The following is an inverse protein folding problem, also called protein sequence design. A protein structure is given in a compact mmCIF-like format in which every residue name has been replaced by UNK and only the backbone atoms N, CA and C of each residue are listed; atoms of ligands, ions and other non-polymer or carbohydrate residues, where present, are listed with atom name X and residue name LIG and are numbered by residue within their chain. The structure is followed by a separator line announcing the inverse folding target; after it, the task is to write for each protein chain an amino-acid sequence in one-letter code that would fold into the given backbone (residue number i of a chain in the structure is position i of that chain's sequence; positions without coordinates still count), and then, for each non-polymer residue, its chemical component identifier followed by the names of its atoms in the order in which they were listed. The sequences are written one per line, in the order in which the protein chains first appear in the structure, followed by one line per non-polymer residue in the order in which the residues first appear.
data_IF_043932432064
#
_entry.id   IF_043932432064
#
_cell.length_a   1.000
_cell.length_b   1.000
_cell.length_c   1.000
_cell.angle_alpha   90.00
_cell.angle_beta   90.00
_cell.angle_gamma   90.00
#
_symmetry.space_group_name_H-M   'P 1'
#
loop_
_entity.id
_entity.type
_entity.pdbx_description
1 polymer ?
#
# COMPACT_ATOMS: atom_id res chain seq x y z
N UNK A 1 -7.20 -4.30 -7.23
CA UNK A 1 -8.43 -4.04 -8.17
C UNK A 1 -8.32 -3.16 -8.78
N UNK A 2 -8.35 -1.50 -8.41
CA UNK A 2 -8.09 -0.50 -8.95
C UNK A 2 -6.77 -0.19 -9.32
N UNK A 3 -5.53 -0.66 -9.19
CA UNK A 3 -4.22 -0.77 -9.58
C UNK A 3 -4.13 -1.87 -11.06
N UNK A 4 -5.13 -2.76 -10.76
CA UNK A 4 -5.09 -3.53 -12.16
C UNK A 4 -5.63 -2.93 -13.43
N UNK A 5 -6.75 -2.54 -12.72
CA UNK A 5 -7.24 -1.09 -13.68
C UNK A 5 -6.93 -0.46 -14.22
N UNK A 6 -6.17 0.41 -13.35
CA UNK A 6 -5.21 1.30 -14.02
C UNK A 6 -3.85 1.11 -15.13
N UNK A 7 -3.49 -0.25 -14.65
CA UNK A 7 -2.17 -0.69 -15.35
C UNK A 7 -2.54 -1.23 -16.31
N UNK A 8 -4.14 -1.64 -16.73
CA UNK A 8 -4.62 -1.62 -17.96
C UNK A 8 -4.93 -0.74 -18.99
N UNK A 9 -5.56 -0.03 -18.15
CA UNK A 9 -5.86 1.59 -18.82
C UNK A 9 -4.63 2.08 -19.64
N UNK A 10 -3.23 2.49 -18.66
CA UNK A 10 -1.97 3.10 -19.02
C UNK A 10 -1.19 2.08 -19.87
N UNK A 11 -0.92 1.16 -19.23
CA UNK A 11 -0.48 0.07 -20.50
C UNK A 11 -0.48 -0.94 -21.17
N UNK A 12 -0.05 -1.00 -22.03
CA UNK A 12 0.09 -2.12 -23.61
C UNK A 12 0.31 -3.93 -23.03
N UNK A 13 0.21 -3.74 -21.62
CA UNK A 13 0.25 -4.94 -21.32
C UNK A 13 -0.67 -5.92 -21.44
N UNK A 14 -0.83 -7.19 -21.83
CA UNK A 14 -2.05 -8.26 -21.68
C UNK A 14 -2.59 -8.63 -20.48
N UNK A 15 -3.88 -8.73 -20.20
CA UNK A 15 -4.54 -9.04 -18.57
C UNK A 15 -3.88 -10.36 -18.75
N UNK A 16 -3.20 -11.12 -19.01
CA UNK A 16 -2.98 -12.50 -18.62
C UNK A 16 -1.01 -12.19 -17.74
N UNK A 17 -0.54 -11.33 -18.07
CA UNK A 17 0.55 -11.41 -17.28
C UNK A 17 0.70 -10.41 -16.12
N UNK A 18 -0.65 -9.78 -16.08
CA UNK A 18 -1.23 -9.45 -14.49
C UNK A 18 -1.78 -9.33 -13.64
N UNK A 19 -1.37 -10.16 -12.61
CA UNK A 19 -2.14 -10.94 -11.21
C UNK A 19 -2.29 -10.74 -10.56
N UNK A 20 -3.60 -10.83 -9.75
CA UNK A 20 -3.80 -10.56 -8.59
C UNK A 20 -4.05 -11.20 -7.32
N UNK A 21 -3.62 -11.12 -6.17
CA UNK A 21 -3.03 -11.92 -5.17
C UNK A 21 -3.94 -11.42 -3.79
N UNK A 22 -5.25 -11.54 -3.52
CA UNK A 22 -5.74 -10.64 -2.99
C UNK A 22 -6.84 -11.96 -2.29
N UNK A 23 -7.32 -11.15 -1.62
CA UNK A 23 -8.45 -12.29 -0.53
C UNK A 23 -9.67 -12.48 -1.32
N UNK A 24 -10.03 -13.35 -1.66
CA UNK A 24 -11.30 -14.30 -2.55
C UNK A 24 -10.83 -14.38 -3.72
N UNK A 25 -9.71 -13.36 -4.61
CA UNK A 25 -9.25 -13.53 -5.82
C UNK A 25 -7.78 -14.10 -5.74
N UNK A 26 -7.62 -15.53 -6.44
CA UNK A 26 -6.00 -16.24 -6.09
C UNK A 26 -5.81 -16.49 -7.49
N UNK A 27 -5.33 -15.45 -8.77
CA UNK A 27 -5.00 -16.09 -9.37
C UNK A 27 -3.44 -16.72 -9.42
N UNK A 28 -3.17 -18.16 -9.91
CA UNK A 28 -2.10 -18.94 -10.19
C UNK A 28 -1.11 -18.21 -10.61
N UNK A 29 -0.10 -17.98 -9.67
CA UNK A 29 1.18 -17.28 -10.18
C UNK A 29 1.48 -17.67 -11.19
N UNK A 30 1.63 -17.79 -12.40
CA UNK A 30 2.40 -18.59 -13.51
C UNK A 30 2.93 -17.43 -14.47
N UNK A 31 3.96 -17.41 -14.87
CA UNK A 31 4.60 -16.62 -16.01
C UNK A 31 4.01 -15.12 -15.86
N UNK A 32 3.61 -14.63 -14.94
CA UNK A 32 3.36 -12.95 -15.16
C UNK A 32 4.37 -11.90 -14.39
N UNK A 33 4.24 -10.82 -15.18
CA UNK A 33 5.69 -9.74 -15.15
C UNK A 33 4.87 -9.39 -14.22
N UNK A 34 3.55 -8.82 -13.50
CA UNK A 34 3.10 -7.93 -12.47
C UNK A 34 2.03 -8.45 -11.85
N UNK A 35 2.54 -8.60 -10.45
CA UNK A 35 1.76 -9.09 -9.56
C UNK A 35 1.17 -8.05 -8.74
N UNK A 36 0.04 -8.33 -8.17
CA UNK A 36 -0.33 -7.18 -7.08
C UNK A 36 -1.59 -8.22 -6.28
N UNK A 37 -0.61 -7.80 -5.34
CA UNK A 37 -1.17 -8.31 -3.59
C UNK A 37 -1.55 -7.44 -2.88
N UNK A 38 -2.25 -7.81 -1.73
CA UNK A 38 -2.29 -6.67 -0.11
C UNK A 38 -1.37 -7.34 0.60
N UNK A 39 -0.72 -6.07 1.46
CA UNK A 39 0.10 -6.34 2.34
C UNK A 39 -0.38 -7.67 3.52
N UNK A 40 -1.51 -7.76 3.80
CA UNK A 40 -2.23 -8.49 4.94
C UNK A 40 -2.36 -10.36 4.36
N UNK A 41 -2.17 -10.58 2.99
CA UNK A 41 -2.23 -11.53 2.24
C UNK A 41 -0.75 -12.23 2.32
N UNK A 42 0.61 -11.22 2.61
CA UNK A 42 1.71 -11.23 2.42
C UNK A 42 2.18 -11.85 3.68
N UNK A 43 1.92 -11.20 4.70
CA UNK A 43 1.93 -11.02 5.95
C UNK A 43 1.60 -12.94 6.36
N UNK A 44 0.55 -12.69 6.20
CA UNK A 44 -0.28 -14.08 6.69
C UNK A 44 0.00 -15.46 6.63
N UNK A 45 0.88 -15.26 5.33
CA UNK A 45 1.68 -16.57 4.81
C UNK A 45 2.43 -17.55 5.63
N UNK A 46 2.97 -17.31 6.67
CA UNK A 46 3.16 -18.40 7.04
C UNK A 46 2.78 -18.86 8.35
N UNK A 47 1.50 -18.49 8.79
CA UNK A 47 -0.07 -19.17 9.22
C UNK A 47 -1.19 -19.80 8.28
N UNK A 48 -0.78 -19.97 7.13
CA UNK A 48 -1.65 -20.95 6.31
C UNK A 48 -1.19 -22.10 5.86
N UNK A 49 -1.96 -23.14 6.95
CA UNK A 49 -2.17 -24.15 6.23
C UNK A 49 -2.76 -24.71 4.93
N UNK A 50 -3.08 -23.85 3.73
CA UNK A 50 -3.36 -24.07 2.42
C UNK A 50 -2.36 -24.17 1.25
N UNK A 51 -2.14 -24.87 0.96
CA UNK A 51 -0.97 -25.26 0.00
C UNK A 51 -1.06 -24.35 -0.96
N UNK A 52 -2.10 -23.84 -1.61
CA UNK A 52 -2.26 -22.79 -2.76
C UNK A 52 -1.95 -21.44 -2.33
N UNK A 53 -1.70 -21.18 -0.92
CA UNK A 53 -0.85 -20.19 -0.77
C UNK A 53 0.32 -19.79 -0.35
N UNK A 54 1.02 -21.88 0.37
CA UNK A 54 2.30 -21.92 0.24
C UNK A 54 3.28 -21.81 -1.24
N UNK A 55 2.20 -22.27 -2.09
CA UNK A 55 3.06 -22.60 -3.54
C UNK A 55 3.49 -21.10 -4.20
N UNK A 56 2.31 -19.92 -3.82
CA UNK A 56 2.07 -18.62 -4.61
C UNK A 56 3.92 -18.15 -3.86
N UNK A 57 3.72 -18.65 -2.55
CA UNK A 57 4.70 -17.73 -1.64
C UNK A 57 6.07 -18.43 -2.35
N UNK A 58 6.24 -19.73 -2.12
CA UNK A 58 7.76 -19.80 -3.04
C UNK A 58 7.97 -19.73 -4.05
N UNK A 59 6.80 -19.08 -5.16
CA UNK A 59 7.67 -18.53 -6.31
C UNK A 59 7.66 -16.81 -6.31
N UNK A 60 6.99 -16.16 -4.99
CA UNK A 60 7.44 -14.89 -4.73
C UNK A 60 8.50 -14.39 -4.00
N UNK A 61 9.02 -15.75 -2.84
CA UNK A 61 10.74 -15.80 -2.78
C UNK A 61 11.47 -16.28 -3.56
N UNK A 62 11.37 -16.85 -4.58
CA UNK A 62 12.68 -17.43 -5.59
C UNK A 62 12.68 -17.12 -6.70
N UNK A 63 11.61 -15.50 -6.65
CA UNK A 63 12.11 -14.37 -7.87
C UNK A 63 12.96 -13.41 -7.38
N UNK A 64 13.65 -13.12 -8.39
CA UNK A 64 14.49 -11.51 -8.10
C UNK A 64 13.62 -10.34 -8.71
N UNK A 65 13.09 -9.40 -7.82
CA UNK A 65 12.14 -8.61 -7.96
C UNK A 65 12.65 -7.69 -8.59
N UNK A 66 12.79 -6.88 -9.83
CA UNK A 66 13.45 -4.98 -9.96
C UNK A 66 12.82 -4.34 -9.25
N UNK A 67 11.50 -4.37 -9.19
CA UNK A 67 10.66 -3.09 -8.52
C UNK A 67 9.46 -3.43 -7.77
N UNK A 68 9.32 -2.94 -6.59
CA UNK A 68 8.76 -3.08 -5.27
C UNK A 68 7.65 -1.54 -5.23
N UNK A 69 6.76 -1.92 -5.61
CA UNK A 69 5.51 -0.31 -5.29
C UNK A 69 5.15 -0.85 -4.02
N UNK A 70 5.16 -0.07 -3.26
CA UNK A 70 4.33 -0.18 -2.11
C UNK A 70 3.93 1.14 -1.99
N UNK A 71 2.42 1.32 -1.70
CA UNK A 71 0.87 2.31 -1.85
C UNK A 71 0.92 2.23 0.05
N UNK A 72 0.82 3.27 0.26
CA UNK A 72 0.13 4.26 1.42
C UNK A 72 1.08 3.39 3.06
N UNK A 73 2.28 3.50 2.64
CA UNK A 73 2.68 2.22 3.63
C UNK A 73 3.02 2.69 5.43
N UNK A 74 2.52 4.00 5.58
CA UNK A 74 2.28 5.05 6.19
C UNK A 74 1.11 4.20 7.77
N UNK A 75 0.20 3.28 6.74
CA UNK A 75 -0.95 2.61 7.17
C UNK A 75 -0.77 1.58 7.78
N UNK A 76 0.56 1.20 7.97
CA UNK A 76 1.27 -0.14 8.16
C UNK A 76 1.51 -0.35 9.57
N UNK A 77 1.37 -1.16 10.22
CA UNK A 77 2.14 -1.47 11.26
C UNK A 77 3.66 -2.04 11.21
N UNK A 78 4.72 -1.68 11.65
CA UNK A 78 6.03 -1.83 11.70
C UNK A 78 6.24 -3.43 11.73
N UNK A 79 5.57 -3.87 12.06
CA UNK A 79 6.19 -5.69 12.33
C UNK A 79 5.34 -6.42 10.96
N UNK A 80 4.63 -6.23 10.70
CA UNK A 80 3.58 -6.36 9.34
C UNK A 80 4.41 -6.23 8.21
N UNK A 81 4.88 -5.06 8.03
CA UNK A 81 5.86 -3.99 6.85
C UNK A 81 7.22 -4.82 6.90
N UNK A 82 7.89 -4.99 7.91
CA UNK A 82 9.03 -5.23 7.82
C UNK A 82 8.85 -7.53 7.55
N UNK A 83 8.12 -8.41 7.77
CA UNK A 83 7.49 -9.29 7.35
C UNK A 83 7.46 -9.36 6.32
N UNK A 84 6.99 -8.43 5.29
CA UNK A 84 6.54 -8.47 3.72
C UNK A 84 8.36 -8.18 2.95
N UNK A 85 9.22 -7.14 3.29
CA UNK A 85 9.94 -6.83 2.79
C UNK A 85 11.21 -8.21 3.34
N UNK A 86 10.72 -9.01 4.12
CA UNK A 86 11.54 -9.90 4.31
C UNK A 86 11.27 -11.36 3.92
N UNK A 87 10.13 -11.49 3.02
CA UNK A 87 9.96 -12.14 2.54
C UNK A 87 10.06 -12.36 1.04
N UNK A 88 9.51 -10.99 0.67
CA UNK A 88 9.97 -10.48 -0.97
C UNK A 88 10.84 -9.60 -1.10
N UNK A 89 11.87 -10.15 -1.82
CA UNK A 89 13.17 -9.44 -1.95
C UNK A 89 13.05 -8.71 -2.96
N UNK A 90 13.52 -7.38 -3.40
CA UNK A 90 13.50 -5.97 -4.66
C UNK A 90 14.81 -5.39 -4.46
N UNK A 91 14.94 -5.19 -5.97
CA UNK A 91 15.96 -4.28 -6.00
C UNK A 91 15.69 -2.90 -5.63
N UNK A 92 14.37 -2.45 -6.73
CA UNK A 92 13.80 -0.88 -5.98
C UNK A 92 12.73 -1.30 -5.55
N UNK A 93 12.44 -0.17 -4.30
CA UNK A 93 11.66 -0.18 -3.77
C UNK A 93 11.06 1.12 -3.67
N UNK A 94 9.84 1.64 -3.91
CA UNK A 94 9.01 2.67 -4.14
C UNK A 94 7.79 2.79 -3.04
N UNK A 95 7.79 3.76 -2.56
CA UNK A 95 6.93 4.15 -1.96
C UNK A 95 6.07 5.34 -2.40
N UNK A 96 4.74 4.81 -2.48
CA UNK A 96 3.68 6.30 -2.64
C UNK A 96 3.00 5.94 -1.79
N UNK A 97 2.63 7.32 -1.10
CA UNK A 97 2.28 7.88 0.43
C UNK A 97 2.07 9.33 0.11
N UNK A 98 0.57 9.56 0.14
CA UNK A 98 -0.46 10.75 0.00
C UNK A 98 0.42 11.43 1.68
N UNK A 99 0.18 10.73 2.25
CA UNK A 99 0.84 11.52 4.02
C UNK A 99 1.97 10.86 4.18
N UNK A 100 3.22 12.29 4.93
CA UNK A 100 4.15 11.51 5.51
C UNK A 100 4.06 11.88 7.03
N UNK A 101 3.23 11.39 7.73
CA UNK A 101 2.68 12.03 8.86
C UNK A 101 1.77 10.64 9.41
N UNK A 102 2.81 9.66 10.44
CA UNK A 102 2.42 8.80 11.24
C UNK A 102 2.23 9.36 12.51
N UNK A 103 0.91 8.50 13.04
CA UNK A 103 0.18 8.67 14.44
C UNK A 103 1.51 8.73 15.11
N UNK A 104 2.15 7.15 14.73
CA UNK A 104 2.81 6.07 16.13
C UNK A 104 4.46 7.08 16.22
N UNK A 105 4.91 8.13 15.63
CA UNK A 105 6.44 8.69 15.28
C UNK A 105 7.13 7.71 14.44
N UNK A 106 6.91 6.45 13.88
CA UNK A 106 7.72 5.70 13.39
C UNK A 106 8.11 6.00 12.24
N UNK A 107 8.04 7.23 11.94
CA UNK A 107 8.79 7.41 10.03
C UNK A 107 10.38 7.23 10.30
N UNK A 108 11.15 7.65 10.76
CA UNK A 108 12.56 7.31 11.10
C UNK A 108 12.53 5.86 10.14
N UNK A 109 12.13 4.81 10.97
CA UNK A 109 12.26 3.51 10.51
C UNK A 109 11.49 2.99 9.14
N UNK A 110 10.86 3.68 8.56
CA UNK A 110 10.32 3.80 7.00
C UNK A 110 11.38 4.13 6.43
N UNK A 111 11.64 5.36 6.67
CA UNK A 111 12.90 5.80 6.02
C UNK A 111 14.12 5.10 5.68
N UNK A 112 15.08 3.97 6.94
CA UNK A 112 15.86 3.15 6.75
C UNK A 112 15.44 1.87 6.22
N UNK A 113 14.06 1.19 6.12
CA UNK A 113 13.64 0.30 5.26
C UNK A 113 13.37 0.30 4.04
N UNK A 114 12.99 1.38 3.59
CA UNK A 114 12.46 1.67 1.68
C UNK A 114 13.78 2.75 1.14
N UNK A 115 14.16 4.06 1.83
CA UNK A 115 15.37 4.69 1.64
C UNK A 115 14.50 6.04 1.76
N UNK A 116 15.52 7.21 1.21
CA UNK A 116 15.20 8.37 1.30
C UNK A 116 13.78 8.87 0.90
N UNK A 117 13.01 9.89 1.32
CA UNK A 117 12.03 10.53 0.94
C UNK A 117 12.59 11.61 -0.57
N UNK A 118 12.43 11.20 -1.94
CA UNK A 118 12.68 11.55 -3.41
C UNK A 118 11.66 12.86 -3.25
N UNK A 119 10.19 12.79 -3.65
CA UNK A 119 9.72 13.76 -3.84
C UNK A 119 8.43 14.09 -2.96
N UNK A 120 8.28 14.99 -2.99
CA UNK A 120 6.95 15.78 -1.83
C UNK A 120 6.56 16.84 -2.75
N UNK A 121 5.07 16.73 -3.46
CA UNK A 121 4.08 17.14 -3.92
C UNK A 121 3.77 18.25 -2.69
N UNK A 122 3.66 19.71 -3.75
CA UNK A 122 3.07 21.07 -3.21
C UNK A 122 1.60 21.03 -3.66
N UNK A 123 0.73 20.49 -2.29
CA UNK A 123 -0.83 20.40 -2.66
C UNK A 123 -1.01 22.15 -2.86
N UNK A 124 -0.72 23.34 -2.27
CA UNK A 124 -1.23 24.34 -2.54
C UNK A 124 -0.77 24.55 -4.40
N UNK A 125 0.69 23.96 -4.53
CA UNK A 125 0.49 24.47 -6.56
C UNK A 125 -0.28 23.33 -6.79
N UNK A 126 -0.69 22.04 -6.94
CA UNK A 126 -1.57 21.20 -7.18
C UNK A 126 -2.83 21.64 -7.33
N UNK A 127 -2.98 22.46 -6.43
CA UNK A 127 -5.12 23.08 -6.25
C UNK A 127 -4.82 24.34 -7.45
N UNK A 128 -3.60 25.32 -7.05
CA UNK A 128 -3.45 26.16 -7.80
C UNK A 128 -3.55 26.08 -9.72
N UNK A 129 -2.72 24.91 -9.93
CA UNK A 129 -2.77 24.46 -11.39
C UNK A 129 -4.50 23.80 -11.30
N UNK A 130 -5.18 23.77 -10.92
CA UNK A 130 -6.56 22.71 -11.11
C UNK A 130 -6.29 21.38 -11.42
N UNK A 131 -5.03 20.51 -10.71
CA UNK A 131 -5.01 19.48 -10.94
C UNK A 131 -5.67 18.77 -9.96
N UNK A 132 -5.68 19.35 -8.48
CA UNK A 132 -7.14 18.84 -7.42
C UNK A 132 -7.98 19.93 -7.30
N UNK A 133 -8.98 19.64 -6.89
CA UNK A 133 -10.09 20.42 -6.20
C UNK A 133 -10.07 20.63 -4.97
N UNK A 134 -10.39 22.26 -4.78
CA UNK A 134 -9.90 22.81 -3.96
C UNK A 134 -11.26 22.85 -2.63
N UNK A 135 -10.69 22.11 -1.55
CA UNK A 135 -11.53 22.14 -0.58
C UNK A 135 -11.94 22.76 0.45
N UNK A 136 -12.62 23.55 0.84
CA UNK A 136 -13.54 24.42 1.82
C UNK A 136 -13.71 23.66 3.49
N UNK A 137 -12.50 23.56 4.13
CA UNK A 137 -13.02 23.19 5.05
C UNK A 137 -13.93 24.33 6.44
N UNK A 138 -14.94 23.59 6.88
CA UNK A 138 -15.54 24.34 8.15
C UNK A 138 -15.31 23.38 8.99
N UNK A 139 -15.03 23.86 10.20
CA UNK A 139 -15.25 23.56 11.61
C UNK A 139 -16.39 23.79 12.50
N UNK A 140 -17.42 22.98 12.57
CA UNK A 140 -18.76 23.74 13.53
C UNK A 140 -18.86 23.03 14.72
N UNK A 141 -18.29 24.03 15.69
CA UNK A 141 -18.39 23.53 17.36
C UNK A 141 -20.33 23.44 17.62
N UNK A 142 -20.46 22.05 17.78
CA UNK A 142 -21.66 22.63 18.27
C UNK A 142 -21.50 22.56 20.17
N UNK A 143 -22.25 23.49 20.55
CA UNK A 143 -22.65 23.33 22.47
C UNK A 143 -23.19 22.05 22.72
N UNK A 144 -22.51 21.30 23.50
CA UNK A 144 -23.33 20.55 24.30
C UNK A 144 -24.32 20.75 24.91
N UNK A 145 -25.48 20.05 25.20
CA UNK A 145 -26.62 19.91 26.03
C UNK A 145 -25.89 20.14 27.56
N UNK A 146 -26.95 20.50 28.45
CA UNK A 146 -26.88 20.75 29.77
C UNK A 146 -27.31 19.10 30.34
N UNK A 147 -27.61 17.96 29.60
CA UNK A 147 -28.22 17.07 29.76
C UNK A 147 -26.99 15.87 29.71
N UNK A 148 -26.25 15.94 28.69
CA UNK A 148 -25.11 15.34 28.34
C UNK A 148 -23.65 15.84 29.10
N UNK A 149 -23.69 17.52 29.21
CA UNK A 149 -22.52 17.87 30.15
C UNK A 149 -22.81 17.45 31.43
N UNK A 150 -23.57 16.98 32.07
CA UNK A 150 -23.98 16.35 33.89
C UNK A 150 -23.06 14.68 34.11
N UNK A 151 -23.68 14.40 32.78
CA UNK A 151 -23.28 12.71 32.73
C UNK A 151 -21.82 12.06 32.27
N UNK A 152 -20.71 13.39 32.08
CA UNK A 152 -19.46 12.97 31.95
C UNK A 152 -18.56 13.40 33.51
#
# INVERSE_FOLDING_TARGET
ERWKQQFTTWFTTNDSNVKLFISGKREKLSDAYVYISAYSMIAQIDQSNNHAVADSVTLLKNCEWSLMILDEVHTILTEQFRKVLTIVYAYTKLDLTATLVREDNKIADLNFLIGPKLHEANWMESQSLGHVAKALCGEVRCSMTLEFVRKL
#
